data_IF_178454313356
#
_entry.id   IF_178454313356
#
_cell.length_a   1.000
_cell.length_b   1.000
_cell.length_c   1.000
_cell.angle_alpha   90.00
_cell.angle_beta   90.00
_cell.angle_gamma   90.00
#
_symmetry.space_group_name_H-M   'P 1'
#
loop_
_entity.id
_entity.type
_entity.pdbx_description
1 polymer ?
#
# COMPACT_ATOMS: atom_id res chain seq x y z
N UNK A 1 5.41 0.70 8.97
CA UNK A 1 5.75 0.72 7.27
C UNK A 1 6.59 2.02 7.47
N UNK A 2 6.40 3.44 7.94
CA UNK A 2 7.63 4.09 8.10
C UNK A 2 8.91 3.77 7.88
N UNK A 3 9.55 2.58 8.70
CA UNK A 3 10.75 2.31 8.83
C UNK A 3 10.82 2.27 7.28
N UNK A 4 10.05 1.19 6.80
CA UNK A 4 9.76 0.47 5.43
C UNK A 4 10.60 1.48 4.57
N UNK A 5 9.48 2.69 4.15
CA UNK A 5 9.74 3.75 3.33
C UNK A 5 11.23 4.41 3.91
N UNK A 6 11.70 4.51 4.67
CA UNK A 6 12.61 4.59 4.89
C UNK A 6 14.19 4.34 4.42
N UNK A 7 13.64 2.73 5.06
CA UNK A 7 14.98 1.80 4.47
C UNK A 7 14.94 1.58 3.04
N UNK A 8 13.65 1.66 2.06
CA UNK A 8 13.69 1.88 0.50
C UNK A 8 14.22 3.22 0.00
N UNK A 9 14.23 3.99 0.93
CA UNK A 9 14.92 5.32 0.41
C UNK A 9 13.16 6.24 -0.19
N UNK A 10 12.14 5.27 -0.49
CA UNK A 10 11.10 5.96 -1.15
C UNK A 10 10.74 7.32 -0.70
N UNK A 11 10.37 7.92 -1.70
CA UNK A 11 9.77 9.60 -1.14
C UNK A 11 8.72 9.37 -0.55
N UNK A 12 8.24 10.41 0.26
CA UNK A 12 6.84 10.21 0.95
C UNK A 12 6.25 11.85 1.48
N UNK A 13 5.39 11.51 1.47
CA UNK A 13 4.30 13.14 2.33
C UNK A 13 3.45 12.24 3.58
N UNK A 14 3.51 13.09 4.12
CA UNK A 14 2.78 13.06 5.36
C UNK A 14 1.43 14.30 5.06
N UNK A 15 0.19 13.98 5.78
CA UNK A 15 -0.65 15.09 5.83
C UNK A 15 -2.02 14.56 6.61
N UNK A 16 -2.53 15.70 6.96
CA UNK A 16 -3.81 15.39 8.46
C UNK A 16 -4.49 16.56 7.70
N UNK A 17 -5.84 15.84 7.69
CA UNK A 17 -6.77 17.30 7.39
C UNK A 17 -6.63 18.16 6.22
N UNK A 18 -5.63 17.24 5.48
CA UNK A 18 -4.97 18.02 3.84
C UNK A 18 -3.71 18.97 4.42
N UNK A 19 -3.04 19.26 5.41
CA UNK A 19 -2.25 19.92 5.71
C UNK A 19 -0.97 18.95 5.88
N UNK A 20 0.04 19.11 4.98
CA UNK A 20 1.18 18.52 4.93
C UNK A 20 2.08 19.01 6.24
N UNK A 21 2.45 17.67 7.02
CA UNK A 21 3.22 17.64 8.09
C UNK A 21 4.04 16.70 8.81
N UNK A 22 4.78 16.44 9.58
CA UNK A 22 5.75 16.03 9.85
C UNK A 22 5.50 14.78 10.48
N UNK A 23 5.43 13.61 10.20
CA UNK A 23 5.27 12.55 10.76
C UNK A 23 6.56 11.81 11.37
N UNK A 24 6.77 11.78 12.43
CA UNK A 24 7.89 11.63 13.59
C UNK A 24 7.91 9.58 13.32
N UNK A 25 6.55 8.83 13.69
CA UNK A 25 6.78 7.81 13.80
C UNK A 25 5.59 6.93 13.09
N UNK A 26 5.52 5.97 12.80
CA UNK A 26 4.19 5.04 12.14
C UNK A 26 3.45 5.37 13.40
N UNK A 27 3.53 4.68 14.24
CA UNK A 27 2.42 4.91 15.66
C UNK A 27 1.81 6.06 15.83
N UNK A 28 2.31 7.42 15.47
CA UNK A 28 1.56 8.63 15.55
C UNK A 28 0.14 8.40 14.60
N UNK A 29 0.90 8.14 13.31
CA UNK A 29 -0.07 8.14 12.32
C UNK A 29 -1.46 7.14 12.57
N UNK A 30 -1.15 5.81 13.20
CA UNK A 30 -2.30 5.16 13.03
C UNK A 30 -2.91 5.38 14.71
N UNK A 31 -2.18 6.71 15.83
CA UNK A 31 -3.06 6.63 16.51
C UNK A 31 -4.38 8.08 16.32
N UNK A 32 -3.68 8.61 15.08
CA UNK A 32 -4.54 9.99 14.54
C UNK A 32 -5.36 9.24 13.47
N UNK A 33 -5.44 8.35 12.87
CA UNK A 33 -6.52 8.09 11.85
C UNK A 33 -7.64 7.67 12.07
N UNK A 34 -8.32 7.65 13.54
CA UNK A 34 -9.55 7.68 14.15
C UNK A 34 -9.74 8.93 14.15
N UNK A 35 -9.17 10.08 14.74
CA UNK A 35 -9.71 11.38 14.92
C UNK A 35 -9.61 12.32 13.72
N UNK A 36 -8.82 12.34 12.48
CA UNK A 36 -7.99 13.10 11.25
C UNK A 36 -8.48 12.45 9.95
N UNK A 37 -8.52 12.94 9.50
CA UNK A 37 -8.26 12.36 7.95
C UNK A 37 -6.43 12.28 7.64
N UNK A 38 -6.00 11.28 8.59
CA UNK A 38 -4.62 11.25 8.10
C UNK A 38 -4.36 10.05 6.81
N UNK A 39 -3.29 10.93 5.92
CA UNK A 39 -2.69 10.29 4.63
C UNK A 39 -1.26 10.16 4.72
N UNK A 40 -0.71 9.16 4.13
CA UNK A 40 0.42 8.96 4.15
C UNK A 40 0.63 8.64 2.49
N UNK A 41 1.17 9.28 1.55
CA UNK A 41 1.61 9.21 0.41
C UNK A 41 2.84 8.72 -0.17
N UNK A 42 3.22 7.95 -0.49
CA UNK A 42 4.26 7.42 -0.85
C UNK A 42 4.44 7.37 -2.40
N UNK A 43 5.91 7.01 -3.06
CA UNK A 43 6.34 6.85 -4.61
C UNK A 43 7.65 6.14 -3.88
N UNK A 44 7.25 4.36 -5.05
CA UNK A 44 8.44 3.83 -4.75
C UNK A 44 8.90 3.80 -5.90
N UNK A 45 8.57 4.71 -7.07
CA UNK A 45 9.31 5.08 -8.04
C UNK A 45 8.38 6.56 -8.50
N UNK A 46 9.40 7.48 -9.41
CA UNK A 46 8.76 8.76 -10.13
C UNK A 46 7.36 8.37 -10.50
N UNK A 47 6.49 8.75 -10.06
CA UNK A 47 5.32 8.77 -10.94
C UNK A 47 3.95 7.72 -10.59
N UNK A 48 4.67 6.68 -9.95
CA UNK A 48 4.00 5.45 -9.02
C UNK A 48 3.20 6.22 -7.16
N UNK A 49 2.23 6.27 -7.42
CA UNK A 49 1.38 7.16 -6.02
C UNK A 49 1.00 5.71 -5.15
N UNK A 50 1.62 5.46 -4.15
CA UNK A 50 0.45 4.44 -2.72
C UNK A 50 -0.07 5.77 -2.12
N UNK A 51 -0.84 5.28 -1.50
CA UNK A 51 -1.77 6.37 -0.86
C UNK A 51 -2.15 5.49 0.47
N UNK A 52 -1.45 5.60 1.69
CA UNK A 52 -1.95 4.99 2.98
C UNK A 52 -2.99 5.47 3.82
N UNK A 53 -3.59 4.58 4.49
CA UNK A 53 -4.35 5.28 5.34
C UNK A 53 -4.52 4.35 6.30
N UNK A 54 -4.99 4.23 7.49
CA UNK A 54 -5.56 3.79 8.98
C UNK A 54 -6.70 4.55 9.51
N UNK A 55 -8.08 3.30 8.88
CA UNK A 55 -9.40 3.47 9.27
C UNK A 55 -9.35 3.10 10.22
N UNK A 56 -8.77 1.62 10.86
CA UNK A 56 -9.13 0.56 11.69
C UNK A 56 -7.63 0.29 12.86
N UNK A 57 -8.20 0.05 13.97
CA UNK A 57 -6.77 -0.60 14.72
C UNK A 57 -6.08 -1.57 14.27
N UNK A 58 -4.86 -1.51 13.75
CA UNK A 58 -4.60 -2.94 13.61
C UNK A 58 -4.45 -3.31 11.70
N UNK A 59 -4.88 -2.79 10.81
CA UNK A 59 -5.42 -2.64 10.10
C UNK A 59 -4.41 -1.08 9.13
N UNK A 60 -3.92 -0.86 7.86
CA UNK A 60 -3.49 -0.02 7.29
C UNK A 60 -3.88 -0.19 5.52
N UNK A 61 -4.93 0.22 5.25
CA UNK A 61 -4.72 0.16 3.81
C UNK A 61 -4.57 0.69 2.77
N UNK A 62 -4.13 0.64 1.49
CA UNK A 62 -3.62 1.44 0.45
C UNK A 62 -4.37 1.55 -0.73
N UNK A 63 -4.29 2.56 -1.26
CA UNK A 63 -4.55 2.80 -3.05
C UNK A 63 -3.51 3.01 -3.70
N UNK A 64 -3.43 2.36 -4.95
CA UNK A 64 -2.33 2.54 -5.78
C UNK A 64 -3.17 3.30 -7.05
N UNK A 65 -2.46 4.74 -7.47
CA UNK A 65 -3.64 4.98 -9.10
C UNK A 65 -3.16 4.13 -10.04
N UNK A 66 -4.10 3.61 -10.53
CA UNK A 66 -4.10 2.88 -11.94
C UNK A 66 -2.97 3.53 -12.99
N UNK A 67 -3.18 4.70 -12.49
CA UNK A 67 -2.25 5.11 -14.09
C UNK A 67 -1.11 4.80 -14.10
N UNK A 68 -0.39 4.59 -13.27
CA UNK A 68 1.10 3.87 -13.00
C UNK A 68 1.12 2.51 -13.27
N UNK A 69 0.01 1.84 -13.75
CA UNK A 69 0.22 0.28 -13.72
C UNK A 69 -0.25 0.16 -15.51
N UNK A 70 0.63 0.98 -16.18
CA UNK A 70 0.49 0.86 -17.33
C UNK A 70 1.64 0.06 -17.80
N UNK A 71 1.21 -0.95 -18.33
CA UNK A 71 2.42 -2.18 -18.70
C UNK A 71 2.84 -3.34 -17.67
N UNK A 72 3.70 -4.06 -18.39
CA UNK A 72 4.39 -5.00 -17.22
C UNK A 72 5.27 -3.96 -16.37
N UNK A 73 6.04 -3.24 -16.57
CA UNK A 73 6.82 -2.05 -15.85
C UNK A 73 6.32 -1.52 -14.09
N UNK A 74 4.67 -1.02 -14.67
CA UNK A 74 3.98 -0.30 -13.50
C UNK A 74 3.25 -1.66 -12.98
N UNK A 75 3.18 -3.05 -13.14
CA UNK A 75 2.98 -4.06 -12.96
C UNK A 75 3.89 -4.67 -12.03
N UNK A 76 4.52 -4.85 -12.18
CA UNK A 76 6.84 -4.94 -11.12
C UNK A 76 6.33 -4.22 -10.28
N UNK A 77 6.41 -2.82 -10.65
CA UNK A 77 6.86 -1.79 -9.45
C UNK A 77 5.00 -1.92 -8.27
N UNK A 78 4.21 -2.51 -9.22
CA UNK A 78 3.25 -2.90 -7.46
C UNK A 78 3.64 -4.13 -6.84
N UNK A 79 4.29 -4.98 -7.45
CA UNK A 79 4.56 -6.61 -6.99
C UNK A 79 5.57 -6.15 -6.00
N UNK A 80 6.23 -5.08 -6.31
CA UNK A 80 7.82 -5.39 -5.70
C UNK A 80 7.48 -4.25 -4.45
N UNK A 81 6.34 -3.50 -4.31
CA UNK A 81 5.82 -2.81 -3.23
C UNK A 81 5.01 -3.69 -2.83
N UNK A 82 4.36 -4.68 -2.72
CA UNK A 82 3.63 -5.81 -1.94
C UNK A 82 4.31 -6.45 -1.39
N UNK A 83 5.53 -7.15 -2.09
CA UNK A 83 6.67 -8.02 -1.53
C UNK A 83 7.25 -7.35 -0.29
N UNK A 84 7.69 -5.70 -0.62
CA UNK A 84 8.56 -5.54 0.28
C UNK A 84 7.34 -4.91 1.89
N UNK A 85 6.06 -4.74 1.91
CA UNK A 85 5.30 -4.60 2.71
C UNK A 85 5.25 -5.89 3.22
N UNK A 86 4.76 -6.78 2.67
CA UNK A 86 4.46 -8.01 3.00
C UNK A 86 5.59 -9.05 3.79
N UNK A 87 7.00 -8.71 3.69
CA UNK A 87 7.83 -9.21 4.20
C UNK A 87 8.15 -8.35 5.21
N UNK A 88 8.45 -7.35 5.25
CA UNK A 88 8.16 -6.47 6.63
C UNK A 88 7.40 -6.92 7.73
N UNK A 89 6.14 -7.01 7.68
CA UNK A 89 5.07 -7.43 8.42
C UNK A 89 4.93 -8.78 8.42
N UNK A 90 5.34 -9.79 7.89
CA UNK A 90 5.17 -11.17 7.69
C UNK A 90 3.92 -11.77 7.76
N UNK A 91 2.40 -10.35 6.65
CA UNK A 91 1.29 -11.08 6.82
C UNK A 91 1.23 -10.91 5.05
N UNK A 92 -0.20 -11.41 4.76
CA UNK A 92 -0.05 -11.06 3.22
C UNK A 92 -0.66 -10.07 3.25
N UNK A 93 -0.76 -9.66 1.75
CA UNK A 93 -1.07 -8.37 1.03
C UNK A 93 -1.84 -8.57 -0.23
N UNK A 94 -3.33 -8.29 0.16
CA UNK A 94 -4.46 -8.05 -0.87
C UNK A 94 -4.66 -6.72 -1.35
N UNK A 95 -5.01 -7.07 -3.17
CA UNK A 95 -5.38 -6.02 -3.64
C UNK A 95 -6.55 -6.54 -4.35
N UNK A 96 -7.80 -5.83 -3.47
CA UNK A 96 -9.35 -5.92 -4.24
C UNK A 96 -9.41 -4.61 -5.01
N UNK A 97 -10.44 -4.99 -5.89
CA UNK A 97 -11.57 -3.46 -6.29
C UNK A 97 -12.04 -2.99 -5.30
N UNK A 98 -11.94 -1.59 -5.39
CA UNK A 98 -12.35 -1.33 -4.28
C UNK A 98 -14.85 -1.29 -4.10
N UNK A 99 -15.15 -1.42 -4.91
CA UNK A 99 -16.38 -2.00 -5.00
C UNK A 99 -16.54 -3.96 -4.75
N UNK A 100 -15.56 -4.61 -4.67
CA UNK A 100 -15.75 -5.85 -4.10
C UNK A 100 -14.59 -5.98 -3.69
N UNK A 101 -14.52 -6.09 -1.59
CA UNK A 101 -13.39 -5.95 -1.24
C UNK A 101 -13.58 -7.12 -0.39
N UNK A 102 -14.29 -8.49 -1.05
CA UNK A 102 -14.43 -9.81 -0.54
C UNK A 102 -13.80 -10.67 -1.80
N UNK A 103 -13.50 -10.30 -3.05
CA UNK A 103 -12.50 -11.18 -3.83
C UNK A 103 -11.63 -9.95 -3.79
N UNK A 104 -10.24 -10.25 -3.25
CA UNK A 104 -8.77 -9.94 -3.96
C UNK A 104 -8.57 -10.40 -5.22
N UNK A 105 -8.04 -9.94 -5.92
CA UNK A 105 -7.31 -10.02 -7.61
C UNK A 105 -5.90 -10.32 -7.47
N UNK A 106 -4.85 -10.12 -6.77
CA UNK A 106 -3.75 -10.25 -6.41
C UNK A 106 -3.38 -9.98 -4.55
N UNK A 107 -2.72 -11.16 -4.00
CA UNK A 107 -2.26 -11.41 -3.08
C UNK A 107 -0.72 -11.59 -2.87
N UNK A 108 0.15 -10.89 -1.75
CA UNK A 108 1.46 -11.70 -1.28
C UNK A 108 0.86 -12.73 -0.92
N UNK A 109 1.92 -13.45 -1.56
CA UNK A 109 1.52 -15.46 -0.51
C UNK A 109 3.02 -15.21 0.46
N UNK A 110 2.49 -15.69 2.00
CA UNK A 110 4.07 -15.21 2.74
C UNK A 110 5.28 -16.54 3.07
N UNK A 111 4.01 -17.72 2.51
CA UNK A 111 5.17 -18.71 2.21
C UNK A 111 5.88 -19.01 0.80
N UNK A 112 5.49 -18.76 0.03
CA UNK A 112 5.79 -18.90 -1.30
C UNK A 112 6.67 -17.36 -1.61
N UNK A 113 6.62 -16.43 -0.71
CA UNK A 113 7.33 -15.20 -0.66
C UNK A 113 7.28 -14.94 -2.00
N UNK A 114 6.32 -14.60 -2.82
CA UNK A 114 6.07 -14.07 -3.96
C UNK A 114 4.14 -12.91 -3.88
N UNK A 115 4.30 -12.37 -5.28
CA UNK A 115 3.01 -12.05 -5.40
C UNK A 115 2.50 -12.93 -6.14
N UNK A 116 1.29 -13.12 -6.05
CA UNK A 116 0.35 -14.48 -6.57
C UNK A 116 -1.18 -14.09 -7.18
N UNK A 117 -1.53 -14.44 -8.55
CA UNK A 117 -3.21 -14.15 -8.73
C UNK A 117 -3.81 -15.03 -7.79
N UNK A 118 -5.04 -14.31 -7.38
CA UNK A 118 -5.82 -14.67 -6.73
C UNK A 118 -7.23 -15.41 -7.06
N UNK A 119 -7.94 -14.19 -8.12
CA UNK A 119 -8.73 -14.75 -9.05
C UNK A 119 -8.62 -15.36 -10.01
N UNK A 120 -9.46 -16.40 -10.85
CA UNK A 120 -8.92 -16.84 -11.94
C UNK A 120 -9.48 -15.63 -12.71
N UNK A 121 -8.58 -16.05 -14.00
CA UNK A 121 -9.04 -14.80 -15.45
C UNK A 121 -10.48 -15.47 -15.74
N UNK A 122 -11.33 -14.54 -15.51
CA UNK A 122 -12.42 -15.12 -16.37
C UNK A 122 -11.83 -14.79 -18.11
N UNK A 123 -11.80 -15.91 -18.52
CA UNK A 123 -11.75 -16.39 -19.89
C UNK A 123 -12.64 -14.89 -20.85
N UNK A 124 -12.42 -13.70 -21.43
CA UNK A 124 -13.13 -13.54 -21.95
C UNK A 124 -13.43 -13.46 -23.41
#
# INVERSE_FOLDING_TARGET
>A
MLDLIRAQGWACEYSEDGAVVRLSAAAEMLARGEDTDALLKVWPVPGFLAIFRAYEAGSIDFDVDLRALQGQDGVDVLCRLMRAIGRRLRKPVLLSPESDPLHPVLGFDVEADRVVLLSSPQAM
#
